data_IF_920787960640
#
_entry.id   IF_920787960640
#
_cell.length_a   1.000
_cell.length_b   1.000
_cell.length_c   1.000
_cell.angle_alpha   90.00
_cell.angle_beta   90.00
_cell.angle_gamma   90.00
#
_symmetry.space_group_name_H-M   'P 1'
#
loop_
_entity.id
_entity.type
_entity.pdbx_description
1 polymer ?
#
# COMPACT_ATOMS: atom_id res chain seq x y z
N UNK A 1 -16.84 -23.06 6.77
CA UNK A 1 -16.32 -22.00 6.28
C UNK A 1 -15.64 -22.10 4.98
N UNK A 2 -14.77 -23.79 5.04
CA UNK A 2 -14.44 -24.20 3.87
C UNK A 2 -15.29 -24.50 2.55
N UNK A 3 -16.23 -25.01 2.88
CA UNK A 3 -17.15 -25.20 1.77
C UNK A 3 -17.84 -24.17 1.02
N UNK A 4 -18.11 -23.42 1.38
CA UNK A 4 -18.70 -22.14 0.42
C UNK A 4 -17.58 -21.33 -0.02
N UNK A 5 -16.76 -21.01 0.38
CA UNK A 5 -15.60 -20.64 -0.62
C UNK A 5 -15.01 -21.34 -1.82
N UNK A 6 -14.88 -23.19 -1.32
CA UNK A 6 -14.80 -23.87 -2.55
C UNK A 6 -16.41 -23.63 -3.79
N UNK A 7 -17.33 -23.52 -3.39
CA UNK A 7 -18.93 -23.39 -3.67
C UNK A 7 -18.26 -22.10 -4.69
N UNK A 8 -18.15 -20.79 -4.59
CA UNK A 8 -17.90 -19.32 -4.90
C UNK A 8 -16.91 -19.69 -6.13
N UNK A 9 -15.78 -20.24 -5.69
CA UNK A 9 -14.11 -20.42 -6.54
C UNK A 9 -14.77 -21.40 -7.55
N UNK A 10 -15.79 -22.67 -7.58
CA UNK A 10 -16.50 -23.57 -9.00
C UNK A 10 -17.51 -22.64 -9.19
N UNK A 11 -17.98 -22.01 -8.87
CA UNK A 11 -19.12 -20.85 -10.10
C UNK A 11 -18.50 -20.02 -10.61
N UNK A 12 -16.82 -19.56 -10.44
CA UNK A 12 -16.69 -18.14 -11.25
C UNK A 12 -15.29 -19.24 -12.11
N UNK A 13 -15.60 -19.53 -13.74
CA UNK A 13 -14.66 -20.11 -14.43
C UNK A 13 -13.41 -19.49 -14.82
N UNK A 14 -13.58 -17.90 -14.48
CA UNK A 14 -12.55 -16.89 -14.11
C UNK A 14 -11.22 -17.47 -13.31
N UNK A 15 -11.76 -18.36 -12.38
CA UNK A 15 -10.35 -18.79 -11.20
C UNK A 15 -9.85 -20.00 -11.52
N UNK A 16 -10.89 -20.70 -12.49
CA UNK A 16 -10.31 -21.99 -12.66
C UNK A 16 -9.46 -22.08 -13.20
N UNK A 17 -8.70 -21.20 -14.25
CA UNK A 17 -7.69 -21.43 -15.22
C UNK A 17 -6.32 -20.91 -14.68
N UNK A 18 -5.85 -20.67 -13.41
CA UNK A 18 -4.71 -20.02 -12.94
C UNK A 18 -4.86 -20.04 -11.65
N UNK A 19 -3.87 -20.63 -10.42
CA UNK A 19 -3.29 -21.33 -9.57
C UNK A 19 -2.78 -19.74 -8.75
N UNK A 20 -2.67 -18.92 -9.61
CA UNK A 20 -2.48 -17.14 -8.96
C UNK A 20 -3.67 -16.06 -9.49
N UNK A 21 -4.90 -16.81 -9.85
CA UNK A 21 -5.35 -15.63 -9.93
C UNK A 21 -6.27 -15.00 -8.71
N UNK A 22 -6.98 -15.73 -7.57
CA UNK A 22 -7.05 -15.43 -6.61
C UNK A 22 -6.13 -14.67 -5.62
N UNK A 23 -4.95 -14.58 -5.53
CA UNK A 23 -4.11 -14.14 -5.12
C UNK A 23 -4.17 -12.60 -6.00
N UNK A 24 -3.98 -12.29 -7.08
CA UNK A 24 -4.30 -11.04 -7.55
C UNK A 24 -5.70 -10.45 -7.39
N UNK A 25 -7.13 -10.81 -7.31
CA UNK A 25 -7.71 -10.42 -6.71
C UNK A 25 -7.51 -9.74 -5.78
N UNK A 26 -7.06 -10.52 -4.66
CA UNK A 26 -6.89 -9.93 -3.17
C UNK A 26 -5.98 -9.03 -3.01
N UNK A 27 -4.40 -9.14 -3.93
CA UNK A 27 -3.98 -7.86 -4.13
C UNK A 27 -4.50 -6.58 -5.29
N UNK A 28 -5.43 -6.61 -5.78
CA UNK A 28 -5.76 -5.32 -6.40
C UNK A 28 -6.92 -5.45 -5.62
N UNK A 29 -7.60 -5.88 -4.62
CA UNK A 29 -8.83 -5.09 -3.74
C UNK A 29 -8.25 -4.50 -2.61
N UNK A 30 -7.18 -5.31 -2.23
CA UNK A 30 -6.20 -4.97 -0.68
C UNK A 30 -5.73 -3.57 -0.99
N UNK A 31 -5.16 -3.28 -2.14
CA UNK A 31 -4.39 -2.58 -2.50
C UNK A 31 -5.43 -0.87 -2.98
N UNK A 32 -5.94 -1.41 -3.56
CA UNK A 32 -7.62 -0.59 -3.64
C UNK A 32 -8.09 0.11 -2.93
N UNK A 33 -8.44 -0.47 -1.75
CA UNK A 33 -8.65 -0.45 -0.65
C UNK A 33 -8.06 0.27 0.64
N UNK A 34 -6.87 0.21 0.42
CA UNK A 34 -5.75 1.19 1.18
C UNK A 34 -5.27 2.25 0.97
N UNK A 35 -5.41 2.77 -1.22
CA UNK A 35 -5.87 4.17 -1.63
C UNK A 35 -6.94 4.28 -1.27
N UNK A 36 -7.74 3.92 -1.54
CA UNK A 36 -9.26 4.53 -1.80
C UNK A 36 -9.60 5.56 0.03
N UNK A 37 -8.86 4.52 1.05
CA UNK A 37 -9.21 4.92 2.21
C UNK A 37 -8.04 6.35 2.43
N UNK A 38 -6.50 6.37 1.73
CA UNK A 38 -6.39 7.31 2.08
C UNK A 38 -6.61 8.42 1.28
N UNK A 39 -7.48 8.46 -0.02
CA UNK A 39 -7.81 9.83 -0.53
C UNK A 39 -8.96 9.93 0.30
N UNK A 40 -10.26 9.15 0.59
CA UNK A 40 -11.07 9.51 1.42
C UNK A 40 -10.58 10.65 2.59
N UNK A 41 -9.32 10.05 3.31
CA UNK A 41 -8.66 10.71 4.54
C UNK A 41 -8.25 12.10 4.27
N UNK A 42 -8.05 12.46 2.95
CA UNK A 42 -7.34 13.67 2.50
C UNK A 42 -8.60 13.99 1.78
N UNK A 43 -9.56 13.56 1.09
CA UNK A 43 -10.45 14.45 0.76
C UNK A 43 -11.97 15.06 1.10
N UNK A 44 -12.16 13.69 1.81
CA UNK A 44 -13.66 13.77 2.35
C UNK A 44 -13.33 14.40 3.74
N UNK A 45 -12.27 13.89 4.88
CA UNK A 45 -11.58 14.66 5.68
C UNK A 45 -10.95 15.77 5.86
N UNK A 46 -10.34 16.21 4.88
CA UNK A 46 -9.78 17.54 5.18
C UNK A 46 -8.02 17.73 5.45
N UNK A 47 -7.61 16.23 6.06
CA UNK A 47 -6.21 15.88 6.56
C UNK A 47 -5.26 15.94 5.42
N UNK A 48 -4.30 16.73 5.62
CA UNK A 48 -3.23 17.17 4.50
C UNK A 48 -2.26 15.86 4.43
N UNK A 49 -1.58 15.17 3.44
CA UNK A 49 -0.39 14.23 3.66
C UNK A 49 0.73 14.92 3.82
N UNK A 50 1.32 14.11 4.68
CA UNK A 50 2.81 14.44 4.32
C UNK A 50 3.49 14.04 3.34
N UNK A 51 4.78 13.97 3.22
CA UNK A 51 5.49 13.78 2.06
C UNK A 51 5.59 11.81 2.13
N UNK A 52 5.80 11.38 3.22
CA UNK A 52 6.07 9.98 3.63
C UNK A 52 4.68 9.43 3.01
N UNK A 53 3.55 9.98 3.36
CA UNK A 53 2.52 9.91 2.75
C UNK A 53 2.11 9.40 1.61
N UNK A 54 2.83 9.85 0.65
CA UNK A 54 2.36 10.17 -0.74
C UNK A 54 3.18 9.23 -0.97
N UNK A 55 4.42 8.96 -0.79
CA UNK A 55 5.34 7.84 -0.94
C UNK A 55 5.03 6.48 -1.02
N UNK A 56 3.78 5.72 0.71
CA UNK A 56 3.32 4.95 0.47
C UNK A 56 2.38 4.63 -0.21
N UNK A 57 1.89 5.45 -0.86
CA UNK A 57 0.77 5.25 -2.32
C UNK A 57 1.26 4.76 -3.50
N UNK A 58 2.57 5.02 -3.68
CA UNK A 58 3.00 4.41 -4.73
C UNK A 58 2.81 2.62 -5.38
N UNK A 59 3.46 2.47 -4.09
CA UNK A 59 3.70 0.73 -4.16
C UNK A 59 2.34 0.80 -4.33
N UNK A 60 1.27 1.07 -3.96
CA UNK A 60 -0.07 0.06 -3.85
C UNK A 60 -0.94 0.50 -5.18
N UNK A 61 -0.83 1.90 -6.14
CA UNK A 61 -0.54 2.05 -7.13
C UNK A 61 -0.40 1.12 -7.98
N UNK A 62 1.24 0.94 -7.73
CA UNK A 62 2.13 -0.38 -8.55
C UNK A 62 1.43 -1.74 -8.10
N UNK A 63 1.09 -2.00 -7.05
CA UNK A 63 0.31 -3.62 -7.22
C UNK A 63 -0.84 -3.13 -8.00
N UNK A 64 -1.37 -2.61 -7.55
CA UNK A 64 -2.65 -2.45 -8.77
C UNK A 64 -2.64 -2.74 -10.19
N UNK A 65 -2.13 -1.64 -10.80
CA UNK A 65 -1.40 -2.20 -12.13
C UNK A 65 -1.17 -3.35 -12.51
N UNK A 66 -0.01 -4.06 -11.96
CA UNK A 66 0.63 -5.44 -12.06
C UNK A 66 -0.74 -5.90 -11.58
N UNK A 67 -1.22 -6.04 -10.82
CA UNK A 67 -2.61 -7.20 -10.25
C UNK A 67 -3.08 -7.25 -11.60
N UNK A 68 -4.01 -5.89 -12.28
CA UNK A 68 -4.71 -6.04 -13.18
C UNK A 68 -4.12 -6.72 -14.24
N UNK A 69 -2.61 -6.42 -14.50
CA UNK A 69 -1.90 -6.62 -15.93
C UNK A 69 -1.82 -8.12 -15.85
N UNK A 70 -1.74 -8.63 -14.53
CA UNK A 70 -1.43 -10.38 -14.33
C UNK A 70 -2.95 -11.08 -14.48
N UNK A 71 -3.81 -10.05 -14.60
CA UNK A 71 -5.38 -11.00 -14.37
C UNK A 71 -5.75 -10.86 -15.85
N UNK A 72 -5.46 -9.92 -16.72
CA UNK A 72 -4.96 -10.14 -17.92
C UNK A 72 -3.98 -11.22 -19.30
N UNK A 73 -3.06 -11.23 -18.40
CA UNK A 73 -2.06 -12.09 -19.06
C UNK A 73 -2.04 -13.20 -18.21
N UNK A 74 -3.34 -14.33 -17.79
CA UNK A 74 -3.63 -15.26 -16.66
C UNK A 74 -2.72 -16.22 -17.65
N UNK A 75 -2.92 -16.60 -18.86
CA UNK A 75 -2.36 -17.47 -19.28
C UNK A 75 -0.90 -17.72 -19.37
N UNK A 76 -0.23 -17.01 -19.06
CA UNK A 76 1.20 -17.22 -18.66
C UNK A 76 1.67 -17.35 -17.64
N UNK A 77 2.04 -18.54 -17.23
CA UNK A 77 2.20 -18.31 -16.01
C UNK A 77 3.41 -18.17 -15.26
N UNK A 78 4.31 -17.83 -16.17
CA UNK A 78 5.83 -17.67 -15.92
C UNK A 78 6.07 -15.70 -15.85
N UNK A 79 5.02 -15.31 -16.38
CA UNK A 79 5.23 -13.67 -16.02
C UNK A 79 4.53 -13.69 -15.09
N UNK A 80 3.23 -14.35 -14.78
CA UNK A 80 2.50 -14.35 -13.30
C UNK A 80 3.27 -14.26 -11.70
N UNK A 81 4.26 -15.24 -12.05
CA UNK A 81 5.35 -15.58 -11.46
C UNK A 81 6.00 -14.37 -10.90
N UNK A 82 6.80 -13.74 -11.78
CA UNK A 82 7.24 -12.70 -12.29
C UNK A 82 6.68 -11.49 -11.66
N UNK A 83 5.59 -11.37 -12.11
CA UNK A 83 4.38 -10.16 -11.16
C UNK A 83 4.28 -10.24 -9.59
N UNK A 84 3.81 -11.55 -9.76
CA UNK A 84 4.38 -11.83 -8.26
C UNK A 84 5.16 -11.30 -7.57
N UNK A 85 6.26 -12.04 -7.94
CA UNK A 85 7.39 -11.83 -6.94
C UNK A 85 7.53 -10.18 -6.80
N UNK A 86 7.36 -9.06 -8.28
CA UNK A 86 7.27 -7.71 -8.01
C UNK A 86 6.46 -6.84 -7.29
N UNK A 87 5.32 -8.04 -6.66
CA UNK A 87 4.17 -7.06 -5.75
C UNK A 87 4.75 -7.34 -4.17
N UNK A 88 5.02 -8.40 -4.40
CA UNK A 88 5.65 -9.10 -2.90
C UNK A 88 6.75 -8.33 -2.67
N UNK A 89 7.94 -7.81 -3.43
CA UNK A 89 9.22 -6.45 -3.45
C UNK A 89 8.44 -5.27 -3.11
N UNK A 90 6.96 -4.93 -4.04
CA UNK A 90 6.65 -3.64 -3.76
C UNK A 90 5.70 -3.41 -2.54
N UNK A 91 4.96 -4.36 -1.79
CA UNK A 91 4.51 -4.82 -0.11
C UNK A 91 6.23 -4.59 0.77
N UNK A 92 6.91 -4.88 0.07
CA UNK A 92 8.10 -5.13 1.56
C UNK A 92 9.10 -4.06 1.30
N UNK A 93 8.97 -2.52 -0.15
CA UNK A 93 9.47 -1.50 0.20
C UNK A 93 8.17 -0.28 0.89
N UNK A 94 6.95 -0.83 0.86
CA UNK A 94 6.16 0.15 1.34
C UNK A 94 5.86 -0.67 2.95
N UNK A 95 6.41 -1.58 3.20
CA UNK A 95 6.63 -1.94 4.94
C UNK A 95 7.39 -1.36 5.57
N UNK A 96 8.96 -1.23 4.85
CA UNK A 96 9.96 -0.57 5.09
C UNK A 96 9.75 0.85 5.31
N UNK A 97 8.97 1.71 4.43
CA UNK A 97 8.86 3.31 4.39
C UNK A 97 7.87 2.99 5.63
N UNK A 98 7.13 2.32 5.74
CA UNK A 98 5.69 2.60 7.04
C UNK A 98 6.23 2.57 8.05
N UNK A 99 7.54 1.53 8.04
CA UNK A 99 8.56 1.62 9.52
C UNK A 99 9.22 2.38 9.97
N UNK A 100 9.73 3.09 8.69
CA UNK A 100 10.58 4.22 9.06
C UNK A 100 9.69 5.94 9.18
N UNK A 101 8.78 5.95 8.77
CA UNK A 101 7.60 6.83 9.03
C UNK A 101 7.07 6.56 10.31
N UNK A 102 6.80 5.69 10.61
CA UNK A 102 6.34 5.29 12.21
C UNK A 102 7.46 5.75 13.29
N UNK A 103 8.71 5.63 12.80
CA UNK A 103 10.40 6.45 13.42
C UNK A 103 10.11 7.65 13.77
N UNK A 104 10.21 7.74 12.56
CA UNK A 104 10.26 9.32 12.60
C UNK A 104 8.89 10.56 13.33
N UNK A 105 7.73 10.02 13.16
CA UNK A 105 6.30 10.12 13.83
C UNK A 105 6.79 9.97 15.66
N UNK A 106 7.66 9.16 15.73
CA UNK A 106 8.34 8.71 17.12
C UNK A 106 9.03 9.52 18.09
N UNK A 107 9.77 10.29 16.89
CA UNK A 107 10.89 11.17 16.62
C UNK A 107 12.14 9.78 17.35
N UNK A 108 12.18 8.64 16.45
CA UNK A 108 13.52 7.92 16.53
C UNK A 108 14.40 8.38 15.98
N UNK A 109 14.20 8.32 14.52
CA UNK A 109 14.16 8.79 13.34
C UNK A 109 14.43 10.13 12.67
N UNK A 110 15.44 10.34 12.12
CA UNK A 110 15.66 12.36 11.96
C UNK A 110 14.67 12.61 10.66
N UNK A 111 13.85 13.19 10.30
CA UNK A 111 13.30 13.70 9.65
C UNK A 111 14.03 13.42 7.97
N UNK A 112 13.48 13.38 6.89
CA UNK A 112 14.08 13.05 5.74
C UNK A 112 13.64 14.69 5.20
N UNK A 113 15.32 15.02 4.45
CA UNK A 113 14.96 16.54 4.44
C UNK A 113 13.62 17.18 3.56
N UNK A 114 12.79 16.01 2.76
CA UNK A 114 11.46 16.69 1.91
C UNK A 114 10.74 17.10 2.75
N UNK A 115 10.74 16.75 4.29
CA UNK A 115 9.55 16.16 5.34
C UNK A 115 9.77 17.86 5.83
N UNK A 116 10.78 18.90 6.08
CA UNK A 116 10.94 19.77 6.31
C UNK A 116 10.36 20.78 5.66
N UNK A 117 9.09 21.49 5.85
CA UNK A 117 9.28 22.59 5.43
C UNK A 117 10.32 23.57 5.49
N UNK A 118 10.81 23.96 3.80
CA UNK A 118 11.84 25.06 3.97
C UNK A 118 11.62 26.19 4.88
N UNK A 119 12.32 26.28 6.21
CA UNK A 119 11.95 27.23 7.53
C UNK A 119 11.91 28.67 6.81
N UNK A 120 10.95 29.46 7.34
CA UNK A 120 10.41 30.43 7.00
C UNK A 120 11.44 31.42 7.78
N UNK A 121 12.67 31.61 7.97
CA UNK A 121 14.17 31.72 8.29
C UNK A 121 14.33 32.60 7.03
N UNK A 122 14.51 32.61 5.83
CA UNK A 122 15.14 32.84 4.76
C UNK A 122 13.94 33.13 4.04
N UNK A 123 13.07 33.90 4.19
CA UNK A 123 12.05 34.54 3.20
C UNK A 123 12.36 35.90 3.34
N UNK A 124 13.09 36.58 2.57
CA UNK A 124 13.02 38.31 2.62
C UNK A 124 11.59 38.82 2.52
N UNK A 125 10.67 38.58 1.61
CA UNK A 125 9.24 39.29 1.31
C UNK A 125 8.39 38.66 1.46
N UNK A 126 7.15 39.63 1.89
CA UNK A 126 5.66 39.24 2.43
C UNK A 126 5.22 38.38 1.04
N UNK A 127 6.12 38.58 0.07
CA UNK A 127 5.05 37.90 -1.53
C UNK A 127 5.37 36.47 -1.37
N UNK A 128 6.83 36.41 -0.92
CA UNK A 128 7.26 34.73 -1.18
C UNK A 128 6.79 34.03 -0.03
N UNK A 129 6.58 34.73 1.46
CA UNK A 129 6.18 34.38 2.23
C UNK A 129 4.37 33.66 2.62
N UNK A 130 3.67 34.80 1.28
CA UNK A 130 2.45 34.24 0.77
C UNK A 130 2.03 32.85 0.25
N UNK A 131 3.20 33.34 -1.03
CA UNK A 131 3.03 32.10 -1.62
C UNK A 131 3.55 30.45 -1.00
N UNK A 132 4.42 30.54 -0.19
CA UNK A 132 5.15 29.58 0.63
C UNK A 132 4.01 29.18 1.69
N UNK A 133 2.88 29.76 2.10
CA UNK A 133 1.61 29.45 2.99
C UNK A 133 0.55 28.79 1.85
N UNK A 134 0.42 29.43 1.13
CA UNK A 134 -0.36 28.92 -0.04
C UNK A 134 0.05 27.41 -0.67
N UNK A 135 1.17 27.34 -0.95
CA UNK A 135 1.89 25.99 -1.84
C UNK A 135 2.00 25.13 -0.46
N UNK A 136 1.92 25.20 0.72
CA UNK A 136 2.43 24.57 1.32
C UNK A 136 1.30 23.53 2.18
N UNK A 137 0.54 22.58 1.47
CA UNK A 137 -0.76 21.90 1.61
C UNK A 137 -0.10 20.47 2.55
N UNK A 138 1.13 20.52 2.03
CA UNK A 138 2.07 19.37 2.66
C UNK A 138 1.81 19.39 4.25
N UNK A 139 1.33 18.00 5.07
CA UNK A 139 1.43 18.59 6.81
C UNK A 139 3.03 17.49 7.45
N UNK A 140 3.83 18.09 8.28
CA UNK A 140 5.05 17.81 8.63
C UNK A 140 4.94 15.81 9.00
N UNK A 141 6.09 15.25 8.78
CA UNK A 141 5.78 13.86 9.04
C UNK A 141 6.37 13.53 10.29
N UNK A 142 6.55 14.34 11.52
CA UNK A 142 6.52 14.12 12.73
C UNK A 142 5.34 14.66 13.51
N UNK A 143 4.37 15.53 13.24
CA UNK A 143 3.08 15.64 13.55
C UNK A 143 1.71 14.91 12.85
N UNK A 144 1.56 13.64 13.29
CA UNK A 144 0.22 13.14 12.74
C UNK A 144 -0.91 13.46 13.62
N UNK A 145 -1.81 13.79 12.38
CA UNK A 145 -3.00 14.61 12.43
C UNK A 145 -3.61 13.89 12.56
N UNK A 146 -3.79 12.46 12.29
CA UNK A 146 -5.30 11.43 12.52
C UNK A 146 -4.50 10.55 13.26
N UNK A 147 -5.24 10.19 14.74
CA UNK A 147 -4.61 8.65 15.37
C UNK A 147 -6.31 7.80 15.65
N UNK A 148 -6.54 6.86 14.67
CA UNK A 148 -7.45 5.94 14.86
C UNK A 148 -6.85 4.44 16.17
N UNK A 149 -7.73 4.45 17.19
CA UNK A 149 -7.89 3.31 17.89
C UNK A 149 -6.29 3.66 19.02
N UNK A 150 -5.68 5.13 18.90
CA UNK A 150 -4.75 4.97 19.26
C UNK A 150 -3.23 4.69 18.34
N UNK A 151 -3.44 4.13 17.07
CA UNK A 151 -2.44 4.18 15.98
C UNK A 151 -2.45 5.31 15.27
N UNK A 152 -1.55 5.54 14.70
CA UNK A 152 -1.11 6.40 13.70
C UNK A 152 -1.79 6.28 12.47
N UNK A 153 -2.09 6.99 11.43
CA UNK A 153 -1.81 6.83 9.69
C UNK A 153 -0.66 5.28 9.58
N UNK A 154 0.48 6.17 9.69
CA UNK A 154 1.49 5.27 9.53
C UNK A 154 1.74 3.92 10.01
N UNK A 155 1.19 3.84 11.21
CA UNK A 155 1.28 2.73 12.11
C UNK A 155 0.14 1.36 11.18
N UNK A 156 -1.14 1.75 10.84
CA UNK A 156 -1.77 1.40 10.79
C UNK A 156 -1.57 0.81 8.78
N UNK A 157 -1.12 1.77 8.43
CA UNK A 157 -0.44 0.96 7.23
C UNK A 157 0.72 0.02 7.25
N UNK A 158 1.51 0.04 7.90
CA UNK A 158 2.45 -1.09 8.61
C UNK A 158 1.49 -1.82 8.98
N UNK A 159 0.96 -2.23 9.46
CA UNK A 159 0.07 -2.99 10.32
C UNK A 159 -0.53 -4.05 9.03
N UNK A 160 -1.44 -3.02 7.86
CA UNK A 160 -2.21 -3.56 6.51
C UNK A 160 -1.53 -4.20 5.72
N UNK A 161 -0.27 -3.03 5.62
CA UNK A 161 1.07 -4.42 4.42
C UNK A 161 1.70 -5.43 5.00
N UNK A 162 1.73 -5.70 6.78
CA UNK A 162 2.00 -6.80 7.14
C UNK A 162 1.06 -8.25 7.12
N UNK A 163 -0.53 -7.73 7.00
CA UNK A 163 -1.38 -8.62 7.12
C UNK A 163 -1.53 -8.82 5.63
N UNK A 164 -1.34 -8.13 4.65
CA UNK A 164 -1.02 -8.26 3.39
C UNK A 164 0.18 -8.98 2.62
N UNK A 165 0.66 -9.07 3.13
CA UNK A 165 1.76 -10.39 2.99
C UNK A 165 1.73 -11.65 3.28
N UNK A 166 1.40 -11.74 4.32
CA UNK A 166 1.12 -12.55 5.22
C UNK A 166 0.22 -13.74 4.23
N UNK A 167 -0.97 -12.97 4.58
CA UNK A 167 -1.91 -13.68 3.40
C UNK A 167 -1.43 -13.79 2.28
N UNK A 168 -0.95 -12.63 1.28
CA UNK A 168 -0.47 -13.28 0.15
C UNK A 168 0.17 -14.58 0.33
N UNK A 169 1.38 -14.46 1.06
CA UNK A 169 2.66 -15.73 1.18
C UNK A 169 1.62 -17.12 1.69
N UNK A 170 1.11 -16.72 2.42
CA UNK A 170 -0.08 -18.21 3.31
C UNK A 170 -0.91 -18.83 2.01
N UNK A 171 -1.39 -17.76 1.12
CA UNK A 171 -2.37 -18.27 0.27
C UNK A 171 -1.27 -19.36 -0.88
N UNK A 172 -0.26 -18.40 -1.03
CA UNK A 172 0.64 -19.09 -2.65
C UNK A 172 1.48 -20.32 -1.90
N UNK A 173 1.28 -20.28 -0.76
CA UNK A 173 1.93 -22.36 -0.05
C UNK A 173 1.26 -22.99 -0.53
N UNK A 174 -0.10 -22.68 0.21
CA UNK A 174 -1.34 -23.35 0.36
C UNK A 174 -1.98 -24.33 -0.85
N UNK A 175 -1.62 -22.92 -1.91
CA UNK A 175 -2.25 -23.74 -3.13
C UNK A 175 -0.93 -24.28 -4.27
N UNK A 176 0.43 -23.84 -3.84
CA UNK A 176 1.52 -25.06 -4.49
C UNK A 176 1.88 -25.69 -4.16
N UNK A 177 1.24 -26.45 -2.67
CA UNK A 177 1.56 -27.67 -2.18
C UNK A 177 0.70 -28.00 -3.18
N UNK A 178 -1.06 -27.62 -3.24
CA UNK A 178 -1.49 -28.98 -3.69
C UNK A 178 -1.40 -28.95 -5.22
N UNK A 179 -0.44 -28.18 -6.26
CA UNK A 179 -0.21 -28.66 -7.56
C UNK A 179 0.59 -29.89 -7.13
N UNK A 180 1.64 -29.49 -6.38
CA UNK A 180 2.61 -30.81 -6.28
C UNK A 180 1.80 -32.40 -5.76
N UNK A 181 1.06 -32.20 -4.79
CA UNK A 181 0.67 -33.40 -4.99
C UNK A 181 -0.80 -34.26 -5.95
N UNK A 182 -0.76 -33.30 -7.33
CA UNK A 182 -1.46 -33.78 -8.12
C UNK A 182 -0.67 -34.34 -9.80
N UNK A 183 0.40 -34.40 -9.68
CA UNK A 183 1.71 -34.01 -10.46
C UNK A 183 2.21 -35.57 -10.38
#
# INVERSE_FOLDING_TARGET
>A
MNKIIEIILRKLPFLKNNFLSPIFILLFFGSGFALIGALISQYIFGYQPCILCIYQRIPFGVIILLSLTALILRKKILINKIIFAICLLAILINILLAFYHSGVERKIFREFSGCSVKTISSLENIEQLREVLQSNKLAKCDDPQLFILGLTMAQWNFIYCLMLLIIAMFYYFKVGNKENNYS
#
